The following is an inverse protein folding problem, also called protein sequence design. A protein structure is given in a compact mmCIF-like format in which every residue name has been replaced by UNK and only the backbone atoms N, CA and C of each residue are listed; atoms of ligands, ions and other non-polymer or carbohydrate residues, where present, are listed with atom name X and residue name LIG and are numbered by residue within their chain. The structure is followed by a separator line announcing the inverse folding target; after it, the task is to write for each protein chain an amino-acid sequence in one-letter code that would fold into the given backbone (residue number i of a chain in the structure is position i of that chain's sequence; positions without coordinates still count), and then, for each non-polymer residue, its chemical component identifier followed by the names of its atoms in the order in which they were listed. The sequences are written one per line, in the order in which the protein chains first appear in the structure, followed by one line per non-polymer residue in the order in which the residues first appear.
data_IF_691547408257
#
_entry.id   IF_691547408257
#
_cell.length_a   1.000
_cell.length_b   1.000
_cell.length_c   1.000
_cell.angle_alpha   90.00
_cell.angle_beta   90.00
_cell.angle_gamma   90.00
#
_symmetry.space_group_name_H-M   'P 1'
#
loop_
_entity.id
_entity.type
_entity.pdbx_description
1 polymer ?
#
# COMPACT_ATOMS: atom_id res chain seq x y z
N UNK A 1 -86.46 14.50 13.60
CA UNK A 1 -85.79 15.60 12.91
C UNK A 1 -84.73 16.09 14.29
N UNK A 2 -83.31 16.66 13.63
CA UNK A 2 -81.91 17.23 14.00
C UNK A 2 -81.68 16.71 15.27
N UNK A 3 -80.30 16.47 15.59
CA UNK A 3 -79.24 17.34 14.74
C UNK A 3 -77.94 16.42 14.58
N UNK A 4 -76.75 16.50 13.84
CA UNK A 4 -75.63 15.71 13.69
C UNK A 4 -74.72 16.50 14.82
N UNK A 5 -73.51 15.45 15.20
CA UNK A 5 -72.62 15.98 15.77
C UNK A 5 -71.33 15.33 15.25
N UNK A 6 -70.73 16.25 14.52
CA UNK A 6 -69.48 15.60 13.82
C UNK A 6 -68.28 16.14 15.25
N UNK A 7 -68.00 14.87 15.05
CA UNK A 7 -66.42 14.70 15.37
C UNK A 7 -65.57 14.56 14.46
N UNK A 8 -64.45 15.89 14.75
CA UNK A 8 -63.18 16.14 13.82
C UNK A 8 -62.47 15.39 14.21
N UNK A 9 -61.97 14.15 14.09
CA UNK A 9 -60.81 13.88 13.86
C UNK A 9 -59.32 14.43 13.27
N UNK A 10 -58.53 15.40 14.01
CA UNK A 10 -57.83 16.05 13.25
C UNK A 10 -56.15 15.06 12.78
N UNK A 11 -56.37 14.82 11.79
CA UNK A 11 -55.45 14.08 10.88
C UNK A 11 -54.14 15.40 10.94
N UNK A 12 -53.01 14.56 12.53
CA UNK A 12 -51.56 14.96 12.05
C UNK A 12 -51.07 14.19 11.07
N UNK A 13 -50.62 14.67 10.01
CA UNK A 13 -50.04 14.72 8.94
C UNK A 13 -48.71 14.65 9.54
N UNK A 14 -48.01 13.65 10.11
CA UNK A 14 -46.68 13.53 10.64
C UNK A 14 -45.96 13.16 9.25
N UNK A 15 -45.24 14.21 8.60
CA UNK A 15 -44.44 14.31 7.57
C UNK A 15 -42.93 13.29 8.12
N UNK A 16 -42.70 11.91 7.94
CA UNK A 16 -41.77 11.25 8.02
C UNK A 16 -40.67 11.97 6.86
N UNK A 17 -39.88 12.91 7.29
CA UNK A 17 -39.15 13.34 7.06
C UNK A 17 -38.25 12.17 7.64
N UNK A 18 -37.97 11.51 6.42
CA UNK A 18 -37.06 10.47 5.81
C UNK A 18 -35.73 11.21 6.25
N UNK A 19 -34.88 10.87 7.06
CA UNK A 19 -33.33 11.68 6.95
C UNK A 19 -32.97 11.05 5.74
N UNK A 20 -32.43 12.05 4.71
CA UNK A 20 -31.66 11.68 3.61
C UNK A 20 -30.74 11.42 3.80
N UNK A 21 -29.57 10.44 3.60
CA UNK A 21 -29.04 9.08 4.01
C UNK A 21 -28.12 10.11 3.81
N UNK A 22 -27.33 10.62 4.71
CA UNK A 22 -26.19 11.90 4.04
C UNK A 22 -25.00 10.96 3.20
N UNK A 23 -24.99 11.63 2.09
CA UNK A 23 -24.02 11.08 1.04
C UNK A 23 -22.77 10.62 1.70
N UNK A 24 -22.02 9.68 1.16
CA UNK A 24 -20.65 9.18 1.65
C UNK A 24 -19.76 10.50 1.58
N UNK A 25 -19.25 10.87 2.89
CA UNK A 25 -18.02 11.98 2.97
C UNK A 25 -16.72 11.13 2.70
N UNK A 26 -16.24 12.14 0.95
CA UNK A 26 -15.03 11.67 0.66
C UNK A 26 -13.83 11.95 1.37
N UNK A 27 -12.94 11.19 2.07
CA UNK A 27 -11.60 11.47 2.90
C UNK A 27 -10.73 11.88 2.13
N UNK A 28 -10.50 13.55 2.26
CA UNK A 28 -9.32 13.82 1.30
C UNK A 28 -7.99 13.05 1.58
N UNK A 29 -7.47 12.83 0.47
CA UNK A 29 -5.83 12.33 0.65
C UNK A 29 -4.90 12.64 1.14
N UNK A 30 -3.63 12.21 2.10
CA UNK A 30 -3.03 12.52 3.53
C UNK A 30 -1.66 13.29 2.53
N UNK A 31 -1.47 12.62 1.24
CA UNK A 31 -0.56 13.36 0.57
C UNK A 31 -0.89 12.93 -0.90
N UNK A 32 -0.59 14.43 -1.65
CA UNK A 32 -1.19 14.84 -2.73
C UNK A 32 -1.17 13.75 -4.26
N UNK A 33 -2.13 13.52 -4.30
CA UNK A 33 -1.77 12.21 -5.34
C UNK A 33 -0.92 12.57 -6.35
N UNK A 34 0.38 12.07 -6.75
CA UNK A 34 0.83 12.01 -7.81
C UNK A 34 0.51 12.22 -9.52
N UNK A 35 0.75 12.87 -10.83
CA UNK A 35 0.36 13.25 -11.60
C UNK A 35 -0.11 12.12 -12.10
N UNK A 36 0.48 11.02 -12.40
CA UNK A 36 0.42 9.70 -12.87
C UNK A 36 -0.63 8.91 -12.09
N UNK A 37 -1.26 8.42 -11.22
CA UNK A 37 -2.28 8.48 -10.25
C UNK A 37 -3.41 8.74 -10.89
N UNK A 38 -3.35 9.93 -11.11
CA UNK A 38 -4.58 10.79 -11.72
C UNK A 38 -5.30 9.91 -13.19
N UNK A 39 -4.14 9.97 -13.94
CA UNK A 39 -3.89 9.06 -15.58
C UNK A 39 -4.26 7.77 -15.36
N UNK A 40 -3.60 7.27 -14.22
CA UNK A 40 -4.36 5.55 -14.14
C UNK A 40 -5.34 5.56 -13.69
N UNK A 41 -6.36 6.46 -13.11
CA UNK A 41 -7.99 6.14 -12.22
C UNK A 41 -8.58 6.99 -13.86
N UNK A 42 -8.02 8.12 -14.29
CA UNK A 42 -8.33 7.86 -15.62
C UNK A 42 -8.94 6.63 -16.54
N UNK A 43 -7.70 5.93 -17.04
CA UNK A 43 -7.76 5.08 -17.54
C UNK A 43 -8.71 4.16 -17.11
N UNK A 44 -8.71 3.74 -15.93
CA UNK A 44 -9.24 2.85 -14.92
C UNK A 44 -11.44 3.12 -15.31
N UNK A 45 -11.16 4.31 -15.18
CA UNK A 45 -12.60 5.16 -15.42
C UNK A 45 -13.13 4.43 -16.85
N UNK A 46 -12.30 4.77 -18.05
CA UNK A 46 -12.97 4.74 -19.22
C UNK A 46 -13.20 2.74 -19.55
N UNK A 47 -12.63 2.10 -18.40
CA UNK A 47 -12.83 0.47 -18.88
C UNK A 47 -13.87 0.32 -17.93
N UNK A 48 -14.58 0.99 -17.37
CA UNK A 48 -15.91 0.60 -16.51
C UNK A 48 -17.09 0.03 -17.56
N UNK A 49 -17.13 -1.22 -17.08
CA UNK A 49 -18.48 -2.09 -17.70
C UNK A 49 -17.75 -2.78 -18.80
N UNK A 50 -16.45 -3.23 -19.13
CA UNK A 50 -15.86 -3.87 -19.92
C UNK A 50 -15.97 -5.35 -19.09
N UNK A 51 -17.06 -6.08 -19.85
CA UNK A 51 -17.14 -7.35 -19.58
C UNK A 51 -16.07 -8.55 -20.00
N UNK A 52 -15.79 -9.87 -19.21
CA UNK A 52 -15.20 -10.46 -20.34
C UNK A 52 -16.50 -11.23 -21.04
N UNK A 53 -15.70 -12.32 -22.43
CA UNK A 53 -16.70 -12.92 -24.07
C UNK A 53 -16.95 -13.93 -22.45
N UNK A 54 -18.00 -14.52 -23.59
CA UNK A 54 -18.42 -15.82 -22.68
C UNK A 54 -17.76 -16.64 -22.76
N UNK A 55 -16.56 -16.87 -23.73
CA UNK A 55 -15.55 -18.21 -23.64
C UNK A 55 -14.56 -17.59 -22.57
N UNK A 56 -14.62 -16.75 -21.68
CA UNK A 56 -13.62 -16.41 -20.49
C UNK A 56 -12.45 -15.30 -20.98
N UNK A 57 -12.14 -14.91 -22.25
CA UNK A 57 -11.55 -14.04 -22.55
C UNK A 57 -11.77 -12.63 -22.39
N UNK A 58 -10.74 -12.08 -21.76
CA UNK A 58 -10.47 -10.34 -22.05
C UNK A 58 -9.33 -9.68 -22.80
N UNK A 59 -9.16 -8.67 -22.95
CA UNK A 59 -8.28 -8.05 -23.74
C UNK A 59 -7.37 -7.83 -23.08
N UNK A 60 -7.40 -7.60 -21.41
CA UNK A 60 -6.27 -8.12 -20.62
C UNK A 60 -5.60 -9.12 -20.87
N UNK A 61 -5.88 -9.99 -20.33
CA UNK A 61 -5.19 -11.14 -20.98
C UNK A 61 -4.93 -11.74 -21.77
N UNK A 62 -5.56 -11.34 -23.22
CA UNK A 62 -4.61 -11.15 -24.44
C UNK A 62 -3.69 -10.50 -24.86
N UNK A 63 -3.41 -9.37 -23.98
CA UNK A 63 -2.14 -8.34 -23.85
C UNK A 63 -0.98 -8.89 -23.47
N UNK A 64 -1.73 -9.66 -22.24
CA UNK A 64 -0.44 -10.07 -21.07
C UNK A 64 -0.19 -11.38 -21.52
N UNK A 65 -0.35 -11.65 -22.50
CA UNK A 65 -0.37 -13.09 -23.17
C UNK A 65 -1.38 -14.66 -22.81
N UNK A 66 -1.75 -14.42 -21.54
CA UNK A 66 -2.72 -15.45 -21.14
C UNK A 66 -4.49 -15.11 -21.45
N UNK A 67 -4.97 -15.13 -22.46
CA UNK A 67 -6.19 -14.57 -22.60
C UNK A 67 -7.47 -15.02 -21.76
N UNK A 68 -7.55 -16.05 -21.09
CA UNK A 68 -8.28 -16.66 -20.17
C UNK A 68 -7.96 -16.92 -18.71
N UNK A 69 -7.12 -16.33 -17.95
CA UNK A 69 -6.27 -16.28 -17.12
C UNK A 69 -7.21 -15.42 -15.64
N UNK A 70 -7.07 -15.49 -14.50
CA UNK A 70 -7.61 -14.53 -13.44
C UNK A 70 -6.92 -12.74 -14.09
N UNK A 71 -8.21 -12.23 -14.58
CA UNK A 71 -7.23 -11.02 -14.75
C UNK A 71 -7.43 -9.73 -14.37
N UNK A 72 -7.44 -9.67 -12.88
CA UNK A 72 -7.82 -9.26 -12.19
C UNK A 72 -6.27 -7.82 -11.98
N UNK A 73 -4.96 -8.86 -11.73
CA UNK A 73 -3.95 -8.28 -11.78
C UNK A 73 -3.56 -7.38 -13.57
N UNK A 74 -3.80 -8.17 -14.35
CA UNK A 74 -3.78 -7.46 -15.94
C UNK A 74 -4.76 -6.38 -16.09
N UNK A 75 -5.66 -6.67 -15.84
CA UNK A 75 -6.48 -5.22 -15.71
C UNK A 75 -5.54 -4.31 -14.82
N UNK A 76 -5.06 -3.97 -13.89
CA UNK A 76 -4.18 -3.13 -13.14
C UNK A 76 -2.97 -2.88 -13.97
N UNK A 77 -2.67 -3.92 -14.36
CA UNK A 77 -0.94 -4.19 -15.06
C UNK A 77 -1.14 -2.82 -16.45
N UNK A 78 -2.55 -3.70 -17.19
CA UNK A 78 -3.04 -2.93 -18.27
C UNK A 78 -3.21 -1.39 -18.73
N UNK A 79 -3.98 -1.02 -17.52
CA UNK A 79 -4.33 0.34 -16.92
C UNK A 79 -2.62 0.97 -16.79
N UNK A 80 -1.69 0.56 -16.48
CA UNK A 80 -0.23 0.70 -16.01
C UNK A 80 0.33 1.57 -17.70
N UNK A 81 0.15 0.31 -17.92
CA UNK A 81 0.48 -0.36 -19.53
C UNK A 81 0.34 0.79 -20.64
N UNK A 82 -1.25 1.43 -20.11
CA UNK A 82 -2.00 2.28 -20.73
C UNK A 82 -1.44 3.91 -20.75
N UNK A 83 -0.80 3.82 -19.47
CA UNK A 83 -0.45 5.67 -19.15
C UNK A 83 1.37 5.36 -19.83
N UNK A 84 1.74 4.41 -19.67
CA UNK A 84 3.18 4.54 -20.11
C UNK A 84 3.13 4.62 -21.52
N UNK A 85 2.03 4.03 -22.78
CA UNK A 85 1.68 4.24 -24.02
C UNK A 85 1.44 6.12 -24.01
N UNK A 86 0.25 6.05 -23.46
CA UNK A 86 -0.48 7.28 -23.81
C UNK A 86 0.13 8.54 -23.43
N UNK A 87 1.07 8.39 -22.75
CA UNK A 87 2.03 9.69 -21.67
C UNK A 87 3.72 9.50 -21.58
N UNK A 88 4.34 8.54 -22.11
CA UNK A 88 5.30 8.53 -22.41
C UNK A 88 6.39 8.20 -21.21
N UNK A 89 5.13 7.32 -20.03
CA UNK A 89 6.01 6.85 -18.93
C UNK A 89 6.61 5.68 -18.89
N UNK A 90 7.60 5.13 -17.94
CA UNK A 90 7.67 4.00 -17.52
C UNK A 90 7.46 3.31 -16.10
N UNK A 91 5.94 3.40 -15.79
CA UNK A 91 5.58 2.97 -14.59
C UNK A 91 5.74 1.63 -14.16
N UNK A 92 5.17 0.51 -15.71
CA UNK A 92 5.21 -0.87 -15.30
C UNK A 92 6.70 -1.38 -15.12
N UNK A 93 7.47 -0.77 -15.20
CA UNK A 93 9.23 -0.96 -15.11
C UNK A 93 9.65 0.06 -13.38
N UNK A 94 9.10 1.00 -13.10
CA UNK A 94 9.64 1.52 -11.89
C UNK A 94 8.67 1.72 -10.64
N UNK A 95 7.31 1.50 -11.03
CA UNK A 95 6.64 1.88 -10.09
C UNK A 95 5.48 0.70 -9.60
N UNK A 96 5.22 0.10 -10.45
CA UNK A 96 4.03 -1.11 -10.55
C UNK A 96 4.82 -1.96 -11.12
N UNK A 97 4.21 -3.52 -10.84
CA UNK A 97 4.94 -4.63 -11.46
C UNK A 97 4.05 -5.28 -12.53
N UNK A 98 4.58 -5.70 -13.51
CA UNK A 98 4.06 -6.76 -14.58
C UNK A 98 3.54 -7.95 -13.94
N UNK A 99 2.56 -8.23 -13.47
CA UNK A 99 2.39 -9.68 -13.16
C UNK A 99 0.26 -10.37 -13.87
N UNK A 100 0.36 -11.45 -13.44
CA UNK A 100 -0.61 -12.11 -13.41
C UNK A 100 -1.29 -13.17 -12.17
N UNK A 101 -0.50 -13.51 -11.69
CA UNK A 101 -0.05 -14.86 -10.70
C UNK A 101 -0.49 -14.15 -9.52
N UNK A 102 -0.41 -15.22 -8.59
CA UNK A 102 -0.77 -15.01 -6.74
C UNK A 102 0.21 -14.41 -6.38
N UNK A 103 0.71 -13.93 -5.31
CA UNK A 103 1.20 -13.47 -4.41
C UNK A 103 2.71 -12.40 -5.20
N UNK A 104 2.36 -12.35 -6.75
CA UNK A 104 3.54 -11.72 -7.48
C UNK A 104 3.50 -10.37 -6.78
N UNK A 105 2.41 -9.72 -6.82
CA UNK A 105 2.20 -8.15 -6.93
C UNK A 105 2.96 -7.75 -5.34
N UNK A 106 2.23 -8.39 -4.40
CA UNK A 106 2.37 -8.30 -3.06
C UNK A 106 3.51 -8.10 -2.85
N UNK A 107 4.50 -9.32 -3.14
CA UNK A 107 6.25 -9.91 -3.07
C UNK A 107 7.19 -8.66 -3.84
N UNK A 108 6.25 -8.16 -4.83
CA UNK A 108 6.65 -6.56 -5.63
C UNK A 108 6.88 -5.57 -4.48
N UNK A 109 5.95 -5.45 -4.14
CA UNK A 109 5.61 -4.19 -3.37
C UNK A 109 6.12 -4.00 -2.27
N UNK A 110 5.95 -5.85 -1.44
CA UNK A 110 7.33 -5.57 -0.12
C UNK A 110 8.81 -5.51 -0.46
N UNK A 111 9.25 -6.39 -1.55
CA UNK A 111 10.84 -5.78 -2.35
C UNK A 111 10.97 -4.88 -2.55
N UNK A 112 10.04 -4.06 -3.15
CA UNK A 112 10.23 -2.05 -2.88
C UNK A 112 10.29 -1.80 -2.28
N UNK A 113 9.61 -2.01 -1.36
CA UNK A 113 9.79 -1.30 0.89
C UNK A 113 8.33 -0.84 0.55
N UNK A 114 7.29 -0.74 -0.13
CA UNK A 114 6.13 -0.28 -0.71
C UNK A 114 5.30 -1.07 -0.59
N UNK A 115 4.66 -1.73 1.01
CA UNK A 115 4.20 -2.38 1.35
C UNK A 115 3.16 -2.19 2.79
N UNK A 116 2.23 -2.09 2.55
CA UNK A 116 1.86 -1.66 4.18
C UNK A 116 0.41 -2.84 4.13
N UNK A 117 0.88 -3.58 5.45
CA UNK A 117 0.13 -4.85 6.27
C UNK A 117 -1.10 -4.24 6.60
N UNK A 118 -2.16 -4.41 6.58
CA UNK A 118 -3.20 -4.17 7.59
C UNK A 118 -3.53 -4.43 9.27
N UNK A 119 -2.48 -5.55 9.35
CA UNK A 119 -1.95 -5.62 10.57
C UNK A 119 -1.04 -4.95 11.00
N UNK A 120 -0.61 -3.97 10.47
CA UNK A 120 0.78 -3.52 11.04
C UNK A 120 2.24 -4.46 11.04
N UNK A 121 2.31 -5.87 10.33
CA UNK A 121 2.91 -6.49 10.69
C UNK A 121 3.25 -7.77 9.58
N UNK A 122 3.82 -8.20 8.85
CA UNK A 122 3.99 -9.00 7.32
C UNK A 122 5.03 -9.94 8.36
N UNK A 123 4.55 -11.35 8.07
CA UNK A 123 4.75 -12.71 8.05
C UNK A 123 6.04 -12.96 7.66
N UNK A 124 7.05 -13.98 8.28
CA UNK A 124 8.63 -13.62 7.83
C UNK A 124 9.21 -12.74 7.77
N UNK A 125 8.59 -11.55 8.17
CA UNK A 125 9.28 -9.95 8.17
C UNK A 125 9.46 -9.79 9.86
N UNK A 126 7.93 -8.25 10.41
CA UNK A 126 8.04 -8.06 11.51
C UNK A 126 6.83 -6.95 11.44
N UNK A 127 7.08 -6.30 12.56
CA UNK A 127 6.29 -5.10 12.38
C UNK A 127 6.60 -3.97 11.69
N UNK A 128 5.66 -3.15 11.32
CA UNK A 128 5.95 -2.05 10.74
C UNK A 128 5.39 -0.88 11.47
N UNK A 129 6.37 0.39 10.94
CA UNK A 129 6.25 1.64 11.56
C UNK A 129 6.03 3.01 10.82
N UNK A 130 5.24 4.22 10.59
CA UNK A 130 5.60 5.05 9.80
C UNK A 130 7.02 5.75 9.76
N UNK A 131 7.45 5.89 8.65
CA UNK A 131 8.94 6.63 8.45
C UNK A 131 8.90 8.25 9.26
N UNK A 132 7.71 8.74 8.96
CA UNK A 132 7.58 10.18 9.61
C UNK A 132 7.64 10.50 10.94
N UNK A 133 6.45 9.69 11.47
CA UNK A 133 5.74 10.02 13.04
C UNK A 133 6.75 9.11 13.49
N UNK A 134 7.30 7.75 13.29
CA UNK A 134 7.79 6.63 13.77
C UNK A 134 7.23 6.12 14.38
N UNK A 135 5.64 6.25 14.48
CA UNK A 135 4.59 5.31 15.40
C UNK A 135 4.75 4.06 14.90
N UNK A 136 4.34 2.82 15.41
CA UNK A 136 4.02 1.31 14.95
C UNK A 136 2.44 1.57 14.38
N UNK A 137 2.59 0.98 13.38
CA UNK A 137 1.44 0.97 12.08
C UNK A 137 0.60 -0.19 13.20
N UNK A 138 -0.84 0.31 13.42
CA UNK A 138 -1.79 -0.69 14.29
C UNK A 138 -2.54 -1.61 12.95
N UNK A 139 -3.54 -1.97 13.44
CA UNK A 139 -4.69 -3.02 12.47
C UNK A 139 -5.68 -2.03 12.35
N UNK A 140 -5.70 -1.90 10.84
CA UNK A 140 -6.35 -1.10 9.96
C UNK A 140 -6.10 0.47 9.99
N UNK A 141 -4.81 0.97 10.48
CA UNK A 141 -4.61 1.71 10.96
C UNK A 141 -4.60 3.00 9.65
N UNK A 142 -3.65 2.27 8.24
CA UNK A 142 -3.08 2.75 7.23
C UNK A 142 -4.48 3.23 6.47
N UNK A 143 -4.75 4.59 6.35
CA UNK A 143 -5.81 4.53 5.08
C UNK A 143 -4.86 5.01 3.98
N UNK A 144 -5.36 4.19 2.99
CA UNK A 144 -4.75 4.21 1.85
C UNK A 144 -4.68 5.07 0.91
N UNK A 145 -4.37 5.57 0.08
CA UNK A 145 -4.08 6.79 -1.08
C UNK A 145 -4.65 6.00 -2.29
N UNK A 146 -5.26 7.29 -2.81
CA UNK A 146 -6.10 7.20 -4.28
C UNK A 146 -4.69 6.23 -5.19
N UNK A 147 -4.58 5.18 -6.05
CA UNK A 147 -3.52 4.58 -6.89
C UNK A 147 -3.01 3.45 -6.08
N UNK A 148 -3.26 3.48 -4.66
CA UNK A 148 -2.71 1.76 -3.63
C UNK A 148 -3.30 1.01 -4.43
N UNK A 149 -2.81 -0.24 -4.11
CA UNK A 149 -3.20 -1.43 -4.81
C UNK A 149 -3.48 -2.37 -3.36
N UNK A 150 -4.82 -2.66 -3.34
CA UNK A 150 -5.47 -3.40 -2.30
C UNK A 150 -5.29 -5.05 -2.58
N UNK A 151 -4.32 -5.60 -1.72
CA UNK A 151 -4.46 -6.95 -1.93
C UNK A 151 -5.58 -7.56 -1.10
N UNK A 152 -6.18 -8.70 -1.95
CA UNK A 152 -7.32 -9.57 -1.04
C UNK A 152 -6.93 -11.02 -1.05
N UNK A 153 -7.11 -11.37 0.03
CA UNK A 153 -7.31 -13.14 0.42
C UNK A 153 -8.61 -13.63 0.84
N UNK A 154 -9.22 -14.75 0.04
CA UNK A 154 -10.44 -15.31 0.29
C UNK A 154 -9.88 -16.84 0.90
N UNK A 155 -8.61 -17.09 1.07
CA UNK A 155 -8.39 -18.23 1.79
C UNK A 155 -7.96 -18.29 3.06
N UNK A 156 -7.67 -19.25 3.64
CA UNK A 156 -6.68 -18.94 5.53
C UNK A 156 -5.41 -19.43 4.96
N UNK A 157 -4.71 -19.65 3.60
CA UNK A 157 -3.15 -19.60 3.40
C UNK A 157 -3.03 -18.29 3.75
N UNK A 158 -3.45 -17.29 2.73
CA UNK A 158 -2.82 -15.86 3.18
C UNK A 158 -2.59 -15.14 1.81
N UNK A 159 -2.89 -16.25 1.21
CA UNK A 159 -1.86 -16.44 -0.26
C UNK A 159 -3.14 -15.26 -0.90
N UNK A 160 -2.41 -13.91 -2.11
CA UNK A 160 -2.95 -12.97 -2.50
C UNK A 160 -3.88 -14.00 -3.51
N UNK A 161 -5.65 -13.55 -3.90
CA UNK A 161 -6.45 -14.10 -5.02
C UNK A 161 -7.46 -13.02 -5.55
N UNK A 162 -7.07 -11.64 -5.01
CA UNK A 162 -7.42 -10.68 -5.96
C UNK A 162 -6.72 -9.38 -5.51
N UNK A 163 -6.64 -8.42 -6.39
CA UNK A 163 -6.65 -7.17 -6.76
C UNK A 163 -7.21 -6.11 -6.28
N UNK A 164 -6.94 -4.86 -6.62
CA UNK A 164 -8.12 -4.04 -6.71
C UNK A 164 -7.06 -2.40 -6.43
N UNK A 165 -7.02 -1.84 -7.27
CA UNK A 165 -6.72 -0.15 -7.09
C UNK A 165 -7.79 0.86 -6.24
N UNK A 166 -7.15 1.52 -5.43
CA UNK A 166 -7.77 2.18 -4.72
C UNK A 166 -8.42 3.68 -5.61
N UNK A 167 -9.71 4.41 -5.70
CA UNK A 167 -9.82 5.05 -6.24
C UNK A 167 -9.98 6.75 -5.51
N UNK A 168 -10.19 6.02 -3.99
CA UNK A 168 -10.97 7.60 -3.29
C UNK A 168 -11.05 6.50 -1.77
N UNK A 169 -11.07 7.45 -0.50
CA UNK A 169 -11.64 6.32 0.85
C UNK A 169 -12.77 7.34 0.91
N UNK A 170 -13.61 6.27 1.39
CA UNK A 170 -15.22 7.45 1.86
C UNK A 170 -15.48 7.40 3.34
N UNK A 171 -15.60 8.09 3.84
CA UNK A 171 -16.22 7.68 5.44
C UNK A 171 -17.98 7.55 5.43
N UNK A 172 -18.22 6.80 5.93
CA UNK A 172 -19.79 6.25 6.39
C UNK A 172 -20.26 6.65 7.48
N UNK A 173 -21.56 6.54 8.17
CA UNK A 173 -22.17 6.26 9.40
C UNK A 173 -21.36 5.53 10.17
N UNK A 174 -21.21 3.99 9.69
CA UNK A 174 -20.57 2.75 10.01
C UNK A 174 -19.12 2.74 9.72
N UNK A 175 -18.03 3.23 9.61
CA UNK A 175 -16.79 3.64 9.44
C UNK A 175 -16.49 4.08 7.99
N UNK A 176 -15.02 3.37 7.60
CA UNK A 176 -14.31 4.22 6.82
C UNK A 176 -14.24 3.32 5.27
N UNK A 177 -14.50 3.41 4.30
CA UNK A 177 -14.57 2.27 3.34
C UNK A 177 -13.42 2.75 2.02
N UNK A 178 -12.66 1.96 1.61
CA UNK A 178 -12.30 2.18 0.46
C UNK A 178 -12.84 1.98 -0.75
N UNK A 179 -13.46 2.59 -2.17
CA UNK A 179 -13.83 2.40 -3.44
C UNK A 179 -12.46 2.08 -3.57
N UNK A 180 -13.14 1.39 -4.63
CA UNK A 180 -12.02 0.21 -5.47
C UNK A 180 -12.38 0.65 -7.16
N UNK A 181 -10.94 0.37 -8.28
CA UNK A 181 -11.19 -0.20 -9.33
C UNK A 181 -10.82 -1.54 -9.29
N UNK A 182 -11.73 -2.48 -9.82
CA UNK A 182 -11.46 -3.84 -9.93
C UNK A 182 -12.37 -4.79 -11.00
N UNK A 183 -11.36 -5.87 -11.42
CA UNK A 183 -12.38 -6.96 -12.04
C UNK A 183 -11.09 -7.93 -11.63
N UNK A 184 -11.62 -9.10 -11.84
CA UNK A 184 -12.45 -9.89 -12.11
C UNK A 184 -13.20 -10.17 -10.78
N UNK A 185 -14.72 -9.56 -10.56
CA UNK A 185 -15.16 -9.99 -9.75
C UNK A 185 -17.17 -9.50 -9.65
N UNK A 186 -17.79 -10.00 -10.22
CA UNK A 186 -18.00 -11.40 -10.75
C UNK A 186 -17.86 -11.64 -12.28
N UNK A 187 -17.40 -10.79 -13.28
CA UNK A 187 -17.25 -10.75 -14.84
C UNK A 187 -16.56 -9.53 -15.44
N UNK A 188 -16.35 -8.60 -14.86
CA UNK A 188 -16.57 -6.53 -15.33
C UNK A 188 -15.83 -5.94 -14.65
N UNK A 189 -14.84 -5.28 -15.17
CA UNK A 189 -14.07 -4.42 -14.65
C UNK A 189 -15.73 -2.84 -13.99
N UNK A 190 -15.79 -3.19 -12.49
CA UNK A 190 -16.68 -2.22 -11.85
C UNK A 190 -15.60 -1.10 -10.37
N UNK A 191 -16.55 -0.38 -9.81
CA UNK A 191 -16.18 0.06 -8.47
C UNK A 191 -16.75 -0.80 -7.44
N UNK A 192 -15.95 -1.33 -6.68
CA UNK A 192 -16.37 -1.96 -5.33
C UNK A 192 -16.46 -0.84 -4.61
N UNK A 193 -16.77 -1.69 -3.17
CA UNK A 193 -16.71 -0.54 -1.89
C UNK A 193 -16.00 -1.93 -0.45
N UNK A 194 -15.34 -1.76 -0.17
CA UNK A 194 -14.62 -2.73 1.13
C UNK A 194 -14.44 -1.85 1.94
N UNK A 195 -15.14 -2.38 3.33
CA UNK A 195 -14.86 -1.55 4.48
C UNK A 195 -13.26 -1.87 4.82
N UNK A 196 -12.85 -0.58 5.33
CA UNK A 196 -11.04 -0.79 5.77
C UNK A 196 -10.53 -1.92 6.30
N UNK A 197 -12.22 -2.48 7.67
CA UNK A 197 -11.85 -3.15 8.39
C UNK A 197 -12.33 -4.73 7.86
N UNK A 198 -12.23 -5.06 6.33
CA UNK A 198 -12.56 -6.33 5.97
C UNK A 198 -11.33 -7.02 5.87
N UNK A 199 -11.35 -8.11 6.52
CA UNK A 199 -10.43 -9.12 7.17
C UNK A 199 -9.78 -9.98 5.98
N UNK A 200 -10.55 -9.66 4.80
CA UNK A 200 -10.20 -10.07 3.44
C UNK A 200 -8.83 -9.31 2.99
N UNK A 201 -8.97 -7.76 3.45
CA UNK A 201 -7.76 -7.44 2.99
C UNK A 201 -6.46 -7.45 3.82
N UNK A 202 -5.17 -8.02 2.96
CA UNK A 202 -4.17 -8.47 3.69
C UNK A 202 -3.31 -6.72 4.14
N UNK A 203 -3.61 -6.23 3.27
CA UNK A 203 -2.59 -4.94 3.16
C UNK A 203 -2.29 -4.00 1.50
N UNK A 204 -1.67 -2.92 1.38
CA UNK A 204 -2.00 -2.02 0.52
C UNK A 204 -0.07 -2.11 -0.49
N UNK A 205 -0.46 -2.27 -1.76
CA UNK A 205 0.82 -1.55 -2.38
C UNK A 205 1.10 -0.11 -2.33
N UNK A 206 1.65 0.55 -2.22
CA UNK A 206 1.65 1.76 -1.47
C UNK A 206 1.92 2.84 -2.82
N UNK A 207 1.72 3.73 -3.03
CA UNK A 207 2.31 4.43 -4.23
C UNK A 207 3.36 5.40 -3.72
N UNK A 208 3.62 6.03 -2.37
CA UNK A 208 4.46 6.30 -1.74
C UNK A 208 4.98 5.26 -0.63
N UNK A 209 6.88 5.46 -0.34
CA UNK A 209 7.17 4.72 0.79
C UNK A 209 6.96 5.66 2.18
N UNK A 210 6.04 5.06 2.76
CA UNK A 210 5.44 5.78 3.94
C UNK A 210 5.97 5.40 5.51
N UNK A 211 6.55 4.06 5.26
CA UNK A 211 6.31 2.90 5.92
C UNK A 211 7.74 2.10 5.71
N UNK A 212 8.33 1.82 7.05
CA UNK A 212 9.77 1.08 7.28
C UNK A 212 9.37 -0.31 8.16
N UNK A 213 10.03 -1.57 8.08
CA UNK A 213 9.80 -2.74 8.42
C UNK A 213 10.96 -3.53 8.99
N UNK A 214 10.53 -4.36 10.61
CA UNK A 214 11.55 -4.97 10.52
C UNK A 214 12.05 -6.24 9.75
N UNK A 215 13.45 -6.02 9.97
CA UNK A 215 13.88 -7.29 8.88
C UNK A 215 15.06 -7.82 9.57
N UNK A 216 14.65 -9.05 9.33
CA UNK A 216 15.81 -10.58 10.09
C UNK A 216 16.71 -11.48 8.52
N UNK A 217 16.69 -12.04 9.14
CA UNK A 217 17.63 -12.65 7.83
C UNK A 217 16.55 -13.75 6.81
N UNK A 218 16.92 -14.04 5.35
CA UNK A 218 16.40 -14.17 4.62
C UNK A 218 15.46 -12.95 4.71
N UNK A 219 15.17 -12.03 4.61
CA UNK A 219 14.12 -10.96 3.97
C UNK A 219 15.15 -10.56 2.99
N UNK A 220 14.85 -9.40 1.43
CA UNK A 220 15.48 -9.09 0.36
C UNK A 220 14.63 -8.42 0.16
N UNK A 221 15.40 -7.38 -0.20
CA UNK A 221 14.47 -6.40 -1.40
C UNK A 221 15.19 -4.48 -1.10
N UNK A 222 14.50 -3.67 -1.60
CA UNK A 222 15.24 -2.50 -1.46
C UNK A 222 15.55 -1.80 -0.17
N UNK A 223 14.45 -2.03 1.01
CA UNK A 223 14.72 -2.04 2.39
C UNK A 223 15.72 -2.60 2.95
N UNK A 224 16.37 -3.80 2.65
CA UNK A 224 17.63 -4.55 3.24
C UNK A 224 18.45 -3.87 2.35
N UNK A 225 18.67 -3.05 1.18
CA UNK A 225 19.99 -2.89 0.30
C UNK A 225 20.26 -1.33 0.97
N UNK A 226 19.16 -0.80 1.37
CA UNK A 226 19.28 0.84 2.14
C UNK A 226 19.48 0.42 3.38
N UNK A 227 19.60 -0.45 3.88
CA UNK A 227 20.00 -0.74 5.60
C UNK A 227 21.65 -1.13 5.52
N UNK A 228 21.81 -1.98 4.54
CA UNK A 228 23.03 -2.57 4.01
C UNK A 228 24.23 -1.39 3.91
N UNK A 229 23.47 -0.50 2.94
CA UNK A 229 24.58 0.72 2.80
C UNK A 229 24.89 1.75 3.86
N UNK A 230 23.81 1.71 4.88
CA UNK A 230 23.84 2.67 6.07
C UNK A 230 24.95 1.86 6.71
N UNK A 231 24.92 0.57 7.14
CA UNK A 231 25.94 -0.38 7.17
C UNK A 231 27.25 0.08 7.08
N UNK A 232 27.50 0.07 5.65
CA UNK A 232 28.68 0.42 5.23
C UNK A 232 29.29 1.81 5.36
N UNK A 233 28.15 2.57 5.24
CA UNK A 233 28.71 4.20 5.86
C UNK A 233 29.54 4.21 7.02
N UNK A 234 28.75 3.79 8.38
CA UNK A 234 29.18 3.43 9.29
C UNK A 234 30.06 2.08 9.31
N UNK A 235 31.32 1.93 8.88
CA UNK A 235 32.28 1.03 8.45
C UNK A 235 31.77 -0.62 9.36
N UNK A 236 30.50 -0.93 9.48
CA UNK A 236 29.79 -2.06 10.10
C UNK A 236 29.93 -2.94 8.96
N UNK A 237 29.70 -2.86 7.95
CA UNK A 237 29.77 -3.56 6.92
C UNK A 237 30.61 -3.55 6.06
N UNK A 238 30.89 -4.35 4.62
CA UNK A 238 31.89 -4.25 3.81
C UNK A 238 30.75 -3.88 2.55
N UNK A 239 31.27 -2.96 1.80
CA UNK A 239 30.33 -2.62 0.45
C UNK A 239 30.46 -3.79 -0.68
N UNK A 240 31.28 -4.77 -0.83
CA UNK A 240 31.07 -5.90 -1.13
C UNK A 240 29.68 -7.16 -0.94
N UNK A 241 29.53 -6.28 0.16
CA UNK A 241 28.20 -7.28 0.62
C UNK A 241 26.81 -6.71 0.77
N UNK A 242 26.73 -5.42 0.01
CA UNK A 242 25.35 -4.87 -0.66
C UNK A 242 25.15 -5.26 -1.96
N UNK A 243 24.19 -6.83 -1.59
CA UNK A 243 23.06 -7.43 -2.42
C UNK A 243 21.99 -7.13 -2.01
N UNK A 244 21.66 -6.53 -1.13
CA UNK A 244 19.99 -6.68 -0.74
C UNK A 244 19.50 -7.72 -0.20
N UNK A 245 20.12 -8.15 0.20
CA UNK A 245 19.85 -9.79 0.78
C UNK A 245 20.41 -9.55 2.51
N UNK A 246 19.43 -9.80 3.46
CA UNK A 246 20.10 -9.35 4.57
C UNK A 246 19.97 -11.35 5.28
N UNK A 247 21.43 -11.44 4.73
CA UNK A 247 22.47 -12.29 4.87
C UNK A 247 23.04 -12.60 6.28
N UNK A 248 23.82 -13.64 6.60
CA UNK A 248 24.51 -13.97 8.13
C UNK A 248 25.53 -12.82 8.38
N UNK A 249 26.09 -11.89 6.80
CA UNK A 249 26.85 -10.93 7.46
C UNK A 249 26.27 -9.40 7.84
N UNK A 250 25.05 -9.24 7.25
CA UNK A 250 24.28 -8.18 7.62
C UNK A 250 23.36 -8.60 8.93
N UNK A 251 23.23 -9.86 9.32
CA UNK A 251 22.91 -10.24 10.83
C UNK A 251 24.06 -9.92 11.69
N UNK A 252 25.12 -10.54 11.56
CA UNK A 252 26.32 -10.03 12.73
C UNK A 252 26.65 -8.84 12.76
N UNK A 253 26.66 -7.74 11.61
CA UNK A 253 26.63 -6.00 11.67
C UNK A 253 26.16 -6.03 12.32
N UNK A 254 24.75 -6.38 12.14
CA UNK A 254 23.46 -5.81 12.85
C UNK A 254 23.68 -6.07 14.67
N UNK A 255 23.91 -7.47 15.09
CA UNK A 255 24.60 -8.24 16.58
C UNK A 255 25.63 -7.52 17.08
N UNK A 256 26.29 -6.56 15.98
CA UNK A 256 27.57 -6.10 16.95
C UNK A 256 27.33 -4.56 17.28
N UNK A 257 26.54 -3.89 16.16
CA UNK A 257 25.99 -2.26 16.32
C UNK A 257 24.95 -2.48 17.75
N UNK A 258 23.96 -3.60 17.52
CA UNK A 258 22.93 -4.10 18.61
C UNK A 258 24.08 -3.83 20.40
N UNK A 259 24.92 -4.48 19.98
CA UNK A 259 25.65 -4.69 21.45
C UNK A 259 26.24 -3.73 21.87
N UNK A 260 26.67 -3.25 21.09
CA UNK A 260 27.97 -1.34 21.07
C UNK A 260 26.86 -0.27 21.08
N UNK A 261 26.17 -0.69 21.32
CA UNK A 261 24.47 0.37 21.27
C UNK A 261 23.50 -0.28 22.45
N UNK A 262 23.99 -1.21 23.33
CA UNK A 262 23.17 -1.40 24.87
C UNK A 262 21.94 -1.96 23.92
N UNK A 263 21.32 -1.98 23.01
CA UNK A 263 20.54 -2.58 22.78
C UNK A 263 20.52 -4.59 22.88
N UNK A 264 18.73 -4.94 22.91
CA UNK A 264 18.81 -6.72 22.40
C UNK A 264 19.41 -6.79 21.34
N UNK A 265 20.43 -8.03 21.40
CA UNK A 265 21.22 -8.69 20.55
C UNK A 265 20.81 -9.91 20.05
N UNK A 266 19.59 -9.28 18.88
CA UNK A 266 18.44 -10.61 18.71
C UNK A 266 19.15 -10.81 17.09
N UNK A 267 20.09 -9.69 16.36
CA UNK A 267 20.24 -9.77 15.12
C UNK A 267 19.10 -9.24 14.10
N UNK A 268 17.79 -9.02 14.60
CA UNK A 268 17.21 -8.17 13.65
C UNK A 268 16.88 -6.82 13.36
N UNK A 269 17.17 -6.42 12.33
CA UNK A 269 17.18 -4.76 12.58
C UNK A 269 15.78 -4.71 12.65
N UNK A 270 14.89 -4.47 13.75
CA UNK A 270 14.10 -3.86 14.32
C UNK A 270 13.79 -2.39 14.39
N UNK A 271 12.59 -1.73 14.95
CA UNK A 271 12.26 -0.50 15.16
C UNK A 271 13.32 -0.11 15.91
N UNK A 272 13.60 -0.01 17.00
CA UNK A 272 14.52 0.62 17.74
C UNK A 272 16.17 0.57 17.28
N UNK A 273 16.78 -0.67 16.64
CA UNK A 273 17.99 -0.77 16.14
C UNK A 273 17.76 0.15 14.89
N UNK A 274 16.84 0.24 13.91
CA UNK A 274 17.24 1.14 12.75
C UNK A 274 16.75 2.95 13.08
N UNK A 275 16.10 3.13 14.20
CA UNK A 275 15.77 4.43 14.57
C UNK A 275 17.50 4.86 15.22
N UNK A 276 18.00 3.75 15.79
CA UNK A 276 19.11 4.75 16.28
C UNK A 276 20.62 4.13 15.33
N UNK A 277 20.21 3.55 14.34
CA UNK A 277 21.36 3.30 13.19
C UNK A 277 21.29 5.02 12.20
N UNK A 278 19.75 5.01 11.91
CA UNK A 278 19.64 5.85 11.43
C UNK A 278 19.80 7.46 12.11
N UNK A 279 19.96 7.83 13.44
CA UNK A 279 20.36 8.77 13.98
C UNK A 279 22.02 8.80 14.22
N UNK A 280 22.64 7.65 14.00
CA UNK A 280 24.19 7.70 14.24
C UNK A 280 24.38 8.23 13.00
N UNK A 281 23.84 7.69 11.89
CA UNK A 281 24.50 8.02 10.18
C UNK A 281 24.31 9.57 10.08
N UNK A 282 23.00 10.08 10.60
CA UNK A 282 23.04 11.40 10.62
C UNK A 282 23.93 12.53 10.83
N UNK A 283 24.46 11.54 11.98
CA UNK A 283 25.19 12.09 13.21
C UNK A 283 26.62 12.45 12.39
N UNK A 284 26.84 10.81 11.88
CA UNK A 284 28.52 11.01 11.00
C UNK A 284 28.63 11.76 9.62
N UNK A 285 27.20 11.96 8.86
CA UNK A 285 27.44 12.66 7.71
C UNK A 285 27.61 14.15 7.79
N UNK A 286 27.50 14.82 9.09
CA UNK A 286 26.90 16.05 9.54
C UNK A 286 28.45 16.42 10.09
N UNK A 287 28.55 15.73 10.93
CA UNK A 287 29.92 16.18 10.95
C UNK A 287 31.26 15.73 9.97
N UNK A 288 31.05 14.74 8.87
CA UNK A 288 31.68 14.76 7.65
C UNK A 288 31.63 16.21 6.86
N UNK A 289 30.42 16.66 6.74
CA UNK A 289 30.26 17.85 6.09
C UNK A 289 30.50 18.79 6.83
N UNK A 290 30.43 18.97 8.18
CA UNK A 290 30.87 20.22 8.86
C UNK A 290 32.67 20.89 8.49
N UNK A 291 33.67 19.13 8.55
CA UNK A 291 35.06 19.35 8.63
C UNK A 291 35.74 20.13 6.88
N UNK A 292 34.88 19.90 6.37
CA UNK A 292 34.69 20.95 4.60
C UNK A 292 34.48 22.16 4.26
N UNK A 293 33.58 22.46 5.42
CA UNK A 293 33.54 23.97 5.43
C UNK A 293 34.51 24.84 6.23
N UNK A 294 35.31 24.53 6.63
CA UNK A 294 36.16 25.47 7.42
C UNK A 294 37.48 26.20 6.89
N UNK A 295 37.76 25.51 5.76
CA UNK A 295 38.93 25.72 5.27
C UNK A 295 38.64 26.71 3.57
N UNK A 296 37.59 27.75 3.40
CA UNK A 296 37.53 28.51 2.71
C UNK A 296 37.28 29.56 3.23
N UNK A 297 37.05 30.08 4.18
CA UNK A 297 37.10 31.44 4.47
C UNK A 297 38.52 31.97 5.49
N UNK A 298 39.37 32.54 5.20
CA UNK A 298 40.72 33.45 5.56
C UNK A 298 41.33 34.08 5.24
#
# INVERSE_FOLDING_TARGET
MKKRFITGVLLALLSFISPALASPEKLEPIYPSPEYVNLLIDIANEELGYTEKNDGSTKYGAWYGDAKAEWCAEFLCWCVNEVDNRHGTNLLKEKYPLYGATNIGLNWFLQKGRYVSRTGSVNGWGSQWYIESQENIGLNEYIPQPGDWAFFSYTPSGDTTHVAMVEQVVKRDDGIYIQVFEGNNPDKVQKALYSISDWRILGYGTVFDIADIAMRKGNEGDKVRALQNKLVALNLLVNNNVNGIFDASTENSIKHFQMDNQLSTTGIADKETQLLLNAKFKTDMNEENTFWIVEGGL
#
